data_IF_658598104759
#
_entry.id   IF_658598104759
#
_cell.length_a   1.000
_cell.length_b   1.000
_cell.length_c   1.000
_cell.angle_alpha   90.00
_cell.angle_beta   90.00
_cell.angle_gamma   90.00
#
_symmetry.space_group_name_H-M   'P 1'
#
loop_
_entity.id
_entity.type
_entity.pdbx_description
1 polymer ?
#
# COMPACT_ATOMS: atom_id res chain seq x y z
N UNK A 1 14.92 16.39 -14.04
CA UNK A 1 14.56 15.03 -13.27
C UNK A 1 13.27 14.21 -13.65
N UNK A 2 13.43 12.92 -13.81
CA UNK A 2 12.40 11.76 -14.40
C UNK A 2 10.86 12.14 -13.88
N UNK A 3 9.74 12.41 -13.77
CA UNK A 3 8.69 12.45 -12.62
C UNK A 3 8.44 11.03 -13.36
N UNK A 4 8.43 9.81 -13.72
CA UNK A 4 8.73 8.77 -13.33
C UNK A 4 7.93 7.70 -12.39
N UNK A 5 7.31 7.21 -12.46
CA UNK A 5 6.63 5.98 -11.32
C UNK A 5 7.78 5.16 -11.77
N UNK A 6 8.08 4.71 -10.42
CA UNK A 6 9.43 3.63 -10.05
C UNK A 6 8.50 2.41 -10.57
N UNK A 7 9.43 1.52 -11.08
CA UNK A 7 8.79 -0.09 -10.84
C UNK A 7 9.82 -0.46 -8.92
N UNK A 8 8.76 -1.29 -8.80
CA UNK A 8 9.21 -1.63 -7.22
C UNK A 8 9.00 -3.31 -6.92
N UNK A 9 9.01 -3.87 -6.23
CA UNK A 9 8.84 -4.73 -5.19
C UNK A 9 7.19 -5.29 -5.42
N UNK A 10 6.64 -6.27 -6.17
CA UNK A 10 5.65 -6.39 -5.83
C UNK A 10 4.91 -6.16 -4.67
N UNK A 11 3.80 -5.93 -3.66
CA UNK A 11 2.92 -5.69 -2.45
C UNK A 11 1.62 -5.53 -3.18
N UNK A 12 0.89 -6.46 -1.81
CA UNK A 12 -0.69 -6.22 -2.16
C UNK A 12 -0.57 -5.17 -1.17
N UNK A 13 -2.05 -4.57 -1.24
CA UNK A 13 -2.66 -3.72 -0.23
C UNK A 13 -2.46 -4.06 1.05
N UNK A 14 -2.89 -4.95 1.69
CA UNK A 14 -3.02 -5.42 2.54
C UNK A 14 -1.58 -5.94 3.59
N UNK A 15 -0.31 -5.98 2.87
CA UNK A 15 0.86 -6.12 3.03
C UNK A 15 1.31 -4.46 3.20
N UNK A 16 1.05 -3.47 2.28
CA UNK A 16 1.21 -1.99 2.51
C UNK A 16 0.78 -1.77 3.66
N UNK A 17 -0.29 -1.75 4.02
CA UNK A 17 -1.29 -1.82 5.46
C UNK A 17 -0.26 -1.90 6.26
N UNK A 18 0.21 -2.64 6.91
CA UNK A 18 0.70 -3.56 7.97
C UNK A 18 2.22 -3.33 7.90
N UNK A 19 2.82 -2.58 6.90
CA UNK A 19 3.72 -2.06 6.56
C UNK A 19 3.70 -0.44 7.96
N UNK A 20 2.60 0.34 7.45
CA UNK A 20 1.83 1.72 7.92
C UNK A 20 1.47 1.17 9.45
N UNK A 21 1.19 0.45 9.44
CA UNK A 21 0.54 -0.19 11.23
C UNK A 21 1.98 -0.45 11.89
N UNK A 22 2.92 -1.18 11.44
CA UNK A 22 4.70 -1.30 11.75
C UNK A 22 5.10 -0.02 12.02
N UNK A 23 5.08 1.02 11.13
CA UNK A 23 5.71 2.36 10.97
C UNK A 23 4.82 3.65 12.52
N UNK A 24 3.56 3.29 12.40
CA UNK A 24 2.98 3.94 13.53
C UNK A 24 3.51 3.59 15.12
N UNK A 25 3.22 2.12 14.97
CA UNK A 25 3.98 1.24 16.78
C UNK A 25 5.52 1.97 16.56
N UNK A 26 6.38 1.86 16.00
CA UNK A 26 7.69 2.56 15.88
C UNK A 26 7.82 3.43 15.80
N UNK A 27 7.07 4.70 15.71
CA UNK A 27 7.05 6.19 16.12
C UNK A 27 5.93 6.15 17.66
N UNK A 28 5.58 5.33 18.40
CA UNK A 28 4.50 4.84 19.41
C UNK A 28 3.27 5.95 19.10
N UNK A 29 2.70 6.34 17.77
CA UNK A 29 1.79 6.82 17.72
C UNK A 29 0.35 5.13 17.19
N UNK A 30 0.77 4.04 17.32
CA UNK A 30 -0.23 3.31 17.13
C UNK A 30 -1.89 3.21 17.42
N UNK A 31 -2.29 3.70 18.74
CA UNK A 31 -3.68 4.59 19.24
C UNK A 31 -3.64 5.55 18.90
N UNK A 32 -2.90 6.64 18.04
CA UNK A 32 -3.39 8.08 17.69
C UNK A 32 -4.21 7.68 17.09
N UNK A 33 -5.28 8.69 17.38
CA UNK A 33 -6.24 9.10 15.93
C UNK A 33 -5.85 10.19 14.65
N UNK A 34 -5.48 11.00 15.69
CA UNK A 34 -4.85 12.16 14.92
C UNK A 34 -3.82 12.80 14.91
N UNK A 35 -2.73 11.82 14.18
CA UNK A 35 -1.33 11.18 14.34
C UNK A 35 -0.56 12.42 13.69
N UNK A 36 0.13 13.20 14.63
CA UNK A 36 0.88 14.42 14.53
C UNK A 36 2.49 13.80 13.61
N UNK A 37 2.06 13.88 12.43
CA UNK A 37 2.73 13.38 11.36
C UNK A 37 3.90 14.12 10.67
N UNK A 38 4.13 15.58 11.06
CA UNK A 38 5.28 16.36 11.19
C UNK A 38 6.35 16.22 12.19
N UNK A 39 5.27 15.31 13.58
CA UNK A 39 6.33 15.52 14.81
C UNK A 39 7.07 13.44 14.16
N UNK A 40 6.28 13.00 13.75
CA UNK A 40 6.52 11.42 12.90
C UNK A 40 7.86 11.79 11.91
N UNK A 41 8.05 12.50 11.14
CA UNK A 41 8.77 13.16 9.68
C UNK A 41 10.43 13.76 10.69
N UNK A 42 10.07 14.28 11.86
CA UNK A 42 10.90 15.07 12.58
C UNK A 42 11.68 14.41 12.91
N UNK A 43 11.66 12.78 13.63
CA UNK A 43 12.46 11.85 14.19
C UNK A 43 13.98 11.99 13.15
N UNK A 44 14.80 11.56 14.24
CA UNK A 44 16.13 11.15 13.68
C UNK A 44 16.15 9.68 12.92
N UNK A 45 14.93 9.29 12.80
CA UNK A 45 15.08 7.58 12.77
C UNK A 45 13.98 7.62 12.25
N UNK A 46 14.06 6.25 10.86
CA UNK A 46 12.66 5.81 10.93
C UNK A 46 12.93 4.04 10.48
N UNK A 47 11.96 3.58 10.95
CA UNK A 47 11.97 1.99 10.63
C UNK A 47 11.37 1.62 8.75
N UNK A 48 12.32 1.17 8.43
CA UNK A 48 11.78 0.60 6.77
C UNK A 48 12.52 -0.61 6.65
N UNK A 49 11.54 -1.03 5.38
CA UNK A 49 11.76 -2.45 5.10
C UNK A 49 12.73 -3.36 5.12
N UNK A 50 14.51 -2.26 5.08
CA UNK A 50 15.68 -2.54 5.44
C UNK A 50 16.60 -2.18 6.44
N UNK A 51 15.87 -1.86 7.61
CA UNK A 51 15.82 -1.84 8.56
C UNK A 51 15.91 -0.50 9.15
N UNK A 52 16.19 0.06 10.54
CA UNK A 52 16.18 1.16 10.98
C UNK A 52 17.17 1.96 10.28
N UNK A 53 17.15 3.63 9.77
CA UNK A 53 17.90 4.69 8.79
C UNK A 53 17.23 5.68 9.47
N UNK A 54 18.58 6.82 9.83
CA UNK A 54 18.78 7.62 9.55
C UNK A 54 17.42 8.62 8.96
N UNK A 55 16.89 9.65 9.51
CA UNK A 55 16.03 10.83 8.86
C UNK A 55 16.37 11.56 9.07
N UNK A 56 15.95 12.88 8.46
CA UNK A 56 15.91 14.30 8.57
C UNK A 56 14.64 14.80 7.46
N UNK A 57 13.68 15.60 8.12
CA UNK A 57 12.72 16.67 7.15
C UNK A 57 13.43 17.69 7.17
N UNK A 58 14.26 18.30 5.59
CA UNK A 58 14.18 19.34 5.43
C UNK A 58 12.78 20.35 4.75
N UNK A 59 12.81 21.36 5.51
CA UNK A 59 11.39 22.61 4.96
C UNK A 59 12.39 23.25 4.43
N UNK A 60 11.97 23.13 3.12
CA UNK A 60 12.25 24.31 1.18
C UNK A 60 11.31 25.15 1.39
N UNK A 61 12.38 26.52 0.61
CA UNK A 61 10.75 26.97 -0.32
C UNK A 61 10.21 26.97 -1.40
N UNK A 62 8.87 27.28 -1.34
CA UNK A 62 8.26 26.89 -2.33
C UNK A 62 9.07 26.97 -4.12
N UNK A 63 9.32 28.20 -4.39
CA UNK A 63 10.60 28.23 -5.07
C UNK A 63 11.46 26.95 -5.68
N UNK A 64 12.19 26.29 -4.53
CA UNK A 64 13.52 25.70 -4.80
C UNK A 64 12.67 24.21 -4.53
N UNK A 65 10.80 23.72 -4.27
CA UNK A 65 10.29 22.85 -4.66
C UNK A 65 10.26 22.44 -6.07
N UNK A 66 10.17 23.75 -7.13
CA UNK A 66 9.77 23.44 -8.15
C UNK A 66 8.78 22.96 -8.66
N UNK A 67 7.51 23.27 -8.05
CA UNK A 67 6.33 22.58 -8.25
C UNK A 67 6.01 20.93 -7.59
N UNK A 68 7.00 20.51 -6.83
CA UNK A 68 6.67 19.23 -6.27
C UNK A 68 6.03 19.98 -4.66
N UNK A 69 4.92 18.98 -3.78
CA UNK A 69 4.85 18.92 -3.02
C UNK A 69 5.33 18.34 -1.56
N UNK A 70 5.68 17.39 -2.26
CA UNK A 70 6.96 17.06 -1.25
C UNK A 70 8.11 15.93 -2.38
N UNK A 71 9.06 15.24 -1.34
CA UNK A 71 10.31 14.69 -2.11
C UNK A 71 10.91 14.07 -1.40
N UNK A 72 11.41 13.14 -1.40
CA UNK A 72 12.20 11.80 -0.99
C UNK A 72 13.24 11.43 -1.34
N UNK A 73 14.87 11.65 -0.57
CA UNK A 73 15.63 10.92 -1.01
C UNK A 73 16.85 10.72 -0.08
N UNK A 74 18.00 10.64 -0.89
CA UNK A 74 18.84 9.24 -0.07
C UNK A 74 20.36 10.31 -0.39
N UNK A 75 21.24 10.86 1.17
CA UNK A 75 22.21 11.07 0.74
C UNK A 75 23.52 10.42 0.74
N UNK A 76 23.10 9.03 0.47
CA UNK A 76 24.56 8.12 0.83
C UNK A 76 24.96 7.28 2.45
N UNK A 77 24.00 8.45 3.23
CA UNK A 77 23.88 8.25 4.81
C UNK A 77 22.31 8.01 5.66
N UNK A 78 21.91 9.36 5.15
CA UNK A 78 20.51 10.10 6.05
C UNK A 78 19.64 9.99 4.64
N UNK A 79 18.16 9.53 4.75
CA UNK A 79 17.14 9.81 4.06
C UNK A 79 16.66 11.40 4.39
N UNK A 80 16.07 11.33 3.35
CA UNK A 80 15.82 13.00 3.86
C UNK A 80 14.35 13.29 2.75
N UNK A 81 13.36 13.52 3.74
CA UNK A 81 12.28 14.10 3.22
C UNK A 81 12.31 15.97 3.44
N UNK A 82 11.69 16.41 2.09
CA UNK A 82 11.76 17.74 1.88
C UNK A 82 10.22 18.05 1.59
N UNK A 83 9.80 19.18 2.32
CA UNK A 83 8.56 19.54 1.97
C UNK A 83 8.44 20.85 1.93
N UNK A 84 7.72 21.41 1.23
CA UNK A 84 7.76 23.09 1.23
C UNK A 84 6.93 23.51 2.70
N UNK A 85 7.94 25.22 2.79
CA UNK A 85 7.29 25.86 3.65
C UNK A 85 5.67 25.37 4.23
N UNK A 86 4.82 26.07 2.62
CA UNK A 86 3.13 25.77 2.98
C UNK A 86 3.09 24.67 3.36
N UNK A 87 3.51 23.35 2.70
CA UNK A 87 3.05 22.33 3.23
C UNK A 87 3.07 22.02 4.48
N UNK A 88 4.07 21.99 5.10
CA UNK A 88 4.24 22.08 6.53
C UNK A 88 3.78 23.09 7.77
N UNK A 89 3.07 24.18 7.19
CA UNK A 89 2.22 24.94 7.43
C UNK A 89 0.82 24.65 7.46
N UNK A 90 0.35 23.91 6.44
CA UNK A 90 -0.48 23.48 6.81
C UNK A 90 -1.15 22.24 6.88
N UNK A 91 -0.26 21.15 6.89
CA UNK A 91 -0.53 20.00 7.81
C UNK A 91 -0.51 20.31 9.35
N UNK A 92 0.42 20.76 9.90
CA UNK A 92 0.08 21.47 11.23
C UNK A 92 -1.27 22.50 11.53
N UNK A 93 -1.76 22.87 10.73
CA UNK A 93 -3.14 23.48 10.55
C UNK A 93 -4.02 22.33 10.29
N UNK A 94 -3.40 21.02 10.47
CA UNK A 94 -4.54 19.85 9.83
C UNK A 94 -5.13 19.97 8.85
N UNK A 95 -4.22 20.45 7.66
CA UNK A 95 -5.06 20.09 6.29
C UNK A 95 -4.78 18.43 5.94
N UNK A 96 -5.81 18.35 5.12
CA UNK A 96 -5.61 16.68 5.38
C UNK A 96 -4.88 16.27 4.12
N UNK A 97 -4.90 16.94 2.79
CA UNK A 97 -3.91 17.32 1.72
C UNK A 97 -2.29 17.28 2.14
N UNK A 98 -2.14 18.27 3.02
CA UNK A 98 -0.92 18.42 3.54
C UNK A 98 -0.52 17.51 4.44
N UNK A 99 -1.42 17.04 4.65
CA UNK A 99 -1.04 15.69 6.17
C UNK A 99 -0.53 14.29 5.25
N UNK A 100 -1.47 13.99 4.33
CA UNK A 100 -0.98 13.35 3.48
C UNK A 100 -0.35 13.14 2.46
N UNK A 101 0.58 14.28 2.30
CA UNK A 101 1.82 14.15 2.14
C UNK A 101 2.84 14.45 2.37
N UNK A 102 2.99 14.34 3.56
CA UNK A 102 3.88 14.35 4.72
C UNK A 102 3.91 12.46 4.97
N UNK A 103 2.77 12.02 5.01
CA UNK A 103 2.60 10.45 5.22
C UNK A 103 2.67 9.92 3.76
N UNK A 104 2.95 10.45 3.26
CA UNK A 104 3.28 10.14 1.42
C UNK A 104 4.66 9.69 1.25
N UNK A 105 5.45 10.69 1.48
CA UNK A 105 6.56 10.58 1.75
C UNK A 105 7.45 9.94 2.55
N UNK A 106 6.54 9.82 4.09
CA UNK A 106 7.54 8.72 4.82
C UNK A 106 7.22 7.19 4.25
N UNK A 107 6.34 6.92 3.67
CA UNK A 107 5.60 5.71 2.76
C UNK A 107 6.72 5.38 1.72
N UNK A 108 7.59 6.38 0.95
CA UNK A 108 8.49 6.26 -0.05
C UNK A 108 9.80 5.73 1.12
N UNK A 109 10.06 6.86 2.00
CA UNK A 109 11.21 6.32 2.80
C UNK A 109 10.90 4.93 3.74
N UNK A 110 9.87 4.69 3.77
CA UNK A 110 9.67 3.06 4.08
C UNK A 110 9.86 1.89 3.49
N UNK A 111 9.27 1.74 2.12
CA UNK A 111 9.45 0.70 1.19
C UNK A 111 10.36 0.81 0.32
N UNK A 112 10.71 2.32 -0.64
CA UNK A 112 11.65 2.50 -1.48
C UNK A 112 12.73 2.39 -1.84
N UNK A 113 13.62 2.21 0.08
CA UNK A 113 14.99 2.75 0.48
C UNK A 113 16.26 2.39 -0.64
N UNK A 114 15.92 0.81 -1.23
CA UNK A 114 16.81 0.51 -2.12
C UNK A 114 16.70 1.17 -3.58
N UNK A 115 15.78 1.70 -3.85
CA UNK A 115 15.43 2.71 -5.00
C UNK A 115 16.47 4.12 -4.69
N UNK A 116 16.46 4.52 -3.33
CA UNK A 116 17.01 5.73 -2.98
C UNK A 116 18.10 5.26 -2.95
N UNK A 117 18.83 4.35 -2.53
CA UNK A 117 19.82 4.04 -2.46
C UNK A 117 20.59 3.75 -3.56
N UNK A 118 19.89 3.90 -4.66
CA UNK A 118 20.38 4.13 -6.29
C UNK A 118 20.40 5.03 -6.78
N UNK A 119 20.21 6.24 -5.95
CA UNK A 119 20.16 7.60 -6.17
C UNK A 119 18.68 7.99 -6.62
N UNK A 120 17.84 7.13 -6.26
CA UNK A 120 16.34 7.88 -7.45
C UNK A 120 15.85 8.95 -6.06
N UNK A 121 15.22 9.43 -6.77
CA UNK A 121 14.73 10.85 -6.04
C UNK A 121 13.18 10.59 -6.26
N UNK A 122 12.13 10.44 -5.40
CA UNK A 122 10.90 10.29 -5.32
C UNK A 122 10.50 11.50 -4.92
N UNK A 123 9.19 12.30 -6.18
CA UNK A 123 9.06 13.68 -6.19
C UNK A 123 7.45 12.94 -6.04
N UNK A 124 6.65 14.13 -5.26
CA UNK A 124 4.95 14.01 -5.37
C UNK A 124 5.44 15.73 -6.34
N UNK A 125 3.94 15.64 -7.82
CA UNK A 125 3.67 17.14 -8.05
C UNK A 125 2.71 16.99 -8.16
N UNK A 126 2.22 18.19 -7.91
CA UNK A 126 0.60 18.98 -8.01
C UNK A 126 0.03 18.63 -9.35
N UNK A 127 0.69 18.84 -10.51
CA UNK A 127 0.25 18.53 -11.55
C UNK A 127 0.48 17.08 -12.68
N UNK A 128 -0.56 16.52 -12.89
CA UNK A 128 0.29 14.81 -13.30
C UNK A 128 0.20 15.33 -15.01
N UNK A 129 0.55 16.08 -15.79
CA UNK A 129 0.70 15.78 -17.19
C UNK A 129 1.35 14.91 -18.14
N UNK A 130 2.19 14.17 -17.70
CA UNK A 130 2.87 12.86 -18.02
C UNK A 130 1.66 11.75 -18.56
N UNK A 131 2.20 11.25 -19.74
CA UNK A 131 1.70 9.48 -19.85
C UNK A 131 2.48 8.56 -19.06
N UNK A 132 1.66 7.90 -18.02
CA UNK A 132 2.46 7.25 -17.37
C UNK A 132 3.00 5.86 -18.19
N UNK A 133 3.96 5.66 -18.26
CA UNK A 133 4.40 3.94 -18.16
C UNK A 133 4.02 3.25 -18.15
N UNK A 134 3.05 2.52 -18.42
CA UNK A 134 2.19 1.71 -17.58
C UNK A 134 2.90 0.48 -16.67
N UNK A 135 2.68 0.55 -15.01
CA UNK A 135 3.10 0.11 -14.44
C UNK A 135 2.10 -1.01 -13.23
N UNK A 136 2.17 -1.93 -13.79
CA UNK A 136 1.32 -2.66 -12.52
C UNK A 136 0.84 -1.89 -11.14
N UNK A 137 0.04 -2.01 -10.65
CA UNK A 137 0.02 -1.39 -8.98
C UNK A 137 0.72 -1.71 -8.10
N UNK A 138 0.46 -3.04 -8.23
CA UNK A 138 1.33 -3.89 -7.54
C UNK A 138 2.53 -3.53 -6.95
N UNK A 139 3.23 -3.24 -8.49
CA UNK A 139 5.13 -2.75 -8.70
C UNK A 139 5.20 -1.36 -8.81
N UNK A 140 4.02 -0.80 -8.53
CA UNK A 140 4.10 0.98 -8.74
C UNK A 140 4.66 1.10 -7.63
N UNK A 141 5.47 1.96 -7.43
CA UNK A 141 5.95 2.82 -5.88
C UNK A 141 4.82 4.04 -5.79
N UNK A 142 4.50 4.50 -6.85
CA UNK A 142 3.73 5.73 -5.90
C UNK A 142 1.75 4.99 -5.81
N UNK A 143 1.65 4.07 -6.39
CA UNK A 143 0.15 3.21 -5.76
C UNK A 143 0.76 2.89 -4.80
N UNK A 144 2.26 2.19 -3.92
CA UNK A 144 2.47 1.45 -2.76
C UNK A 144 1.99 2.68 -1.46
N UNK A 145 2.81 4.17 -2.05
CA UNK A 145 2.09 5.38 -1.41
C UNK A 145 0.87 5.93 -0.93
N UNK A 146 0.04 5.59 -1.98
CA UNK A 146 -1.35 6.21 -2.15
C UNK A 146 -1.83 5.16 -1.07
N UNK A 147 -1.71 3.95 -0.71
CA UNK A 147 -2.09 2.76 0.25
C UNK A 147 -2.01 2.99 1.52
N UNK A 148 -0.27 3.29 1.18
CA UNK A 148 0.32 3.94 2.50
C UNK A 148 -0.23 4.80 3.75
N UNK A 149 -0.43 6.05 2.78
CA UNK A 149 -0.25 6.99 3.46
C UNK A 149 -1.75 6.89 4.87
N UNK A 150 -2.86 7.12 3.84
CA UNK A 150 -4.02 7.13 4.30
C UNK A 150 -4.23 5.81 5.20
N UNK A 151 -3.37 4.95 5.15
CA UNK A 151 -3.25 3.87 6.37
C UNK A 151 -2.53 3.99 7.38
N UNK A 152 -1.35 4.66 7.22
CA UNK A 152 -0.69 5.28 8.20
C UNK A 152 -1.05 6.74 9.20
N UNK A 153 -1.95 7.27 8.81
CA UNK A 153 -2.97 8.28 8.70
C UNK A 153 -4.20 8.07 9.74
N UNK A 154 -4.91 6.55 9.54
CA UNK A 154 -5.64 6.36 10.21
C UNK A 154 -5.78 5.26 11.00
N UNK A 155 -6.29 4.81 12.39
CA UNK A 155 -6.71 4.12 13.22
C UNK A 155 -7.52 3.25 12.51
N UNK A 156 -6.89 1.73 11.99
CA UNK A 156 -8.06 0.73 11.22
C UNK A 156 -8.93 0.27 12.19
N UNK A 157 -8.74 0.07 13.64
CA UNK A 157 -9.86 -0.25 14.67
C UNK A 157 -10.75 0.38 15.04
N UNK A 158 -10.30 1.90 15.06
CA UNK A 158 -11.59 3.14 15.07
C UNK A 158 -12.05 3.17 13.85
N UNK A 159 -11.46 3.31 12.25
CA UNK A 159 -12.24 3.48 11.25
C UNK A 159 -13.24 2.81 10.77
N UNK A 160 -12.91 1.53 11.28
CA UNK A 160 -14.07 0.10 11.07
C UNK A 160 -15.44 0.72 11.87
N UNK A 161 -15.76 0.99 13.07
CA UNK A 161 -16.51 1.14 13.34
C UNK A 161 -17.26 2.83 12.82
N UNK A 162 -16.58 3.42 12.00
CA UNK A 162 -17.13 4.33 11.61
C UNK A 162 -18.37 4.44 10.21
N UNK A 163 -19.29 5.11 9.75
CA UNK A 163 -20.62 4.61 9.10
C UNK A 163 -19.85 5.29 7.12
N UNK A 164 -19.67 6.69 7.02
CA UNK A 164 -19.06 6.98 6.49
C UNK A 164 -17.61 7.60 5.91
N UNK A 165 -17.51 7.95 4.73
CA UNK A 165 -16.75 8.54 4.53
C UNK A 165 -16.29 10.01 4.88
N UNK A 166 -17.08 10.88 5.14
CA UNK A 166 -17.44 12.12 6.19
C UNK A 166 -16.89 12.11 7.22
N UNK A 167 -17.26 10.71 8.51
CA UNK A 167 -16.97 10.81 9.57
C UNK A 167 -15.20 10.31 9.78
N UNK A 168 -14.66 9.32 8.47
CA UNK A 168 -13.33 9.31 8.81
C UNK A 168 -12.07 10.10 8.32
N UNK A 169 -12.94 11.10 7.03
CA UNK A 169 -12.13 11.79 6.92
C UNK A 169 -11.96 13.53 7.99
N UNK A 170 -12.97 13.63 8.97
CA UNK A 170 -13.08 14.47 10.20
C UNK A 170 -12.52 13.95 11.13
N UNK A 171 -12.55 12.60 11.40
CA UNK A 171 -12.07 11.84 13.06
C UNK A 171 -10.79 11.49 12.76
N UNK A 172 -9.68 11.93 11.28
CA UNK A 172 -8.56 11.55 11.36
C UNK A 172 -8.14 12.73 10.68
N UNK A 173 -8.55 13.43 10.90
CA UNK A 173 -8.05 15.29 9.86
C UNK A 173 -7.28 14.56 8.41
N UNK A 174 -7.77 13.98 7.98
CA UNK A 174 -7.19 13.61 5.71
C UNK A 174 -8.59 14.07 5.42
N UNK A 175 -7.87 14.42 4.17
CA UNK A 175 -8.69 14.31 3.20
C UNK A 175 -10.10 13.32 2.79
N UNK A 176 -10.93 13.75 1.78
CA UNK A 176 -12.11 12.75 1.68
C UNK A 176 -11.82 12.30 0.61
N UNK A 177 -10.90 12.61 0.20
CA UNK A 177 -10.30 11.70 -1.03
C UNK A 177 -9.45 10.84 -0.27
N UNK A 178 -8.71 10.87 0.60
CA UNK A 178 -7.90 9.86 1.25
C UNK A 178 -8.72 8.86 1.90
N UNK A 179 -9.86 9.40 2.69
CA UNK A 179 -10.95 8.41 3.30
C UNK A 179 -11.81 7.53 2.28
N UNK A 180 -12.17 7.71 1.16
CA UNK A 180 -12.88 7.38 -0.02
C UNK A 180 -11.63 5.78 -0.88
N UNK A 181 -10.73 6.29 -0.84
CA UNK A 181 -9.39 5.55 -1.31
C UNK A 181 -9.53 4.28 -0.17
N UNK A 182 -8.76 4.48 1.14
CA UNK A 182 -9.28 3.89 2.31
C UNK A 182 -10.53 2.70 2.29
N UNK A 183 -11.30 3.30 2.29
CA UNK A 183 -12.97 2.43 2.77
C UNK A 183 -12.43 1.69 1.25
N UNK A 184 -12.13 1.78 -0.08
CA UNK A 184 -12.47 1.32 -0.80
C UNK A 184 -11.41 -0.13 -1.10
N UNK A 185 -9.98 0.60 -0.46
CA UNK A 185 -9.03 -0.92 -0.17
C UNK A 185 -10.27 -1.62 1.33
N UNK A 186 -10.38 -1.45 2.28
CA UNK A 186 -11.36 -2.25 2.86
C UNK A 186 -12.23 -2.90 2.66
N UNK A 187 -12.94 -1.94 1.96
CA UNK A 187 -14.36 -3.14 1.29
C UNK A 187 -13.59 -4.06 0.13
N UNK A 188 -12.89 -3.94 -0.53
CA UNK A 188 -12.31 -5.17 -1.42
C UNK A 188 -11.86 -6.11 -0.77
N UNK A 189 -10.63 -5.99 0.41
CA UNK A 189 -10.41 -6.65 1.05
C UNK A 189 -11.20 -7.83 1.65
N UNK A 190 -13.05 -7.00 2.42
CA UNK A 190 -13.96 -7.80 3.00
C UNK A 190 -14.27 -8.86 1.96
N UNK A 191 -14.20 -8.10 0.50
CA UNK A 191 -15.08 -8.54 -0.33
C UNK A 191 -14.30 -10.37 -0.78
N UNK A 192 -13.14 -9.92 -1.07
CA UNK A 192 -11.77 -11.03 -1.29
C UNK A 192 -11.85 -12.00 -0.35
N UNK A 193 -12.04 -11.59 0.88
CA UNK A 193 -11.92 -12.41 2.34
C UNK A 193 -13.03 -13.16 2.11
N UNK A 194 -14.60 -12.56 1.76
CA UNK A 194 -15.59 -13.38 1.15
C UNK A 194 -16.02 -14.39 0.43
N UNK A 195 -15.30 -13.55 -0.55
CA UNK A 195 -15.31 -14.98 -1.55
C UNK A 195 -13.93 -16.14 -1.37
N UNK A 196 -13.49 -15.83 -0.87
CA UNK A 196 -12.49 -16.97 -0.46
C UNK A 196 -12.62 -17.98 0.66
N UNK A 197 -13.53 -16.89 1.65
CA UNK A 197 -14.52 -18.47 2.55
C UNK A 197 -15.42 -19.18 1.88
N UNK A 198 -16.34 -18.40 0.92
CA UNK A 198 -16.99 -18.87 -0.17
C UNK A 198 -16.92 -19.96 -1.04
N UNK A 199 -15.61 -19.71 -1.80
CA UNK A 199 -15.20 -21.20 -2.65
C UNK A 199 -14.68 -21.90 -1.62
N UNK A 200 -13.98 -21.92 -0.34
CA UNK A 200 -13.57 -22.72 0.53
C UNK A 200 -14.50 -23.44 1.06
N UNK A 201 -16.11 -22.82 1.60
CA UNK A 201 -16.91 -23.79 1.54
C UNK A 201 -17.32 -24.56 0.55
N UNK A 202 -17.07 -23.80 -0.85
CA UNK A 202 -17.78 -25.21 -1.68
C UNK A 202 -16.51 -26.33 -2.19
N UNK A 203 -15.36 -26.29 -1.83
CA UNK A 203 -14.82 -26.93 -2.36
C UNK A 203 -15.02 -27.91 -1.47
N UNK A 204 -15.13 -27.90 0.21
CA UNK A 204 -14.91 -28.72 1.14
C UNK A 204 -16.71 -29.31 1.07
N UNK A 205 -17.38 -28.92 0.93
CA UNK A 205 -18.75 -29.58 0.51
C UNK A 205 -18.70 -30.63 -0.69
N UNK A 206 -17.90 -30.25 -2.04
CA UNK A 206 -17.65 -30.96 -3.27
C UNK A 206 -16.86 -32.26 -2.10
N UNK A 207 -15.62 -32.31 -1.77
CA UNK A 207 -14.67 -32.96 -0.98
C UNK A 207 -15.36 -34.27 -0.41
N UNK A 208 -16.42 -33.48 0.33
CA UNK A 208 -17.88 -34.25 1.10
C UNK A 208 -18.65 -35.23 0.49
N UNK A 209 -19.28 -34.35 -0.74
CA UNK A 209 -19.95 -35.14 -1.41
C UNK A 209 -19.39 -36.51 -1.99
N UNK A 210 -17.68 -36.28 -2.40
CA UNK A 210 -17.37 -37.56 -3.15
C UNK A 210 -16.72 -38.58 -2.13
N UNK A 211 -18.10 -39.55 -2.23
CA UNK A 211 -17.97 -40.88 -1.68
C UNK A 211 -16.06 -41.17 -1.65
N UNK A 212 -15.52 -42.46 -0.66
CA UNK A 212 -13.96 -42.13 -0.23
C UNK A 212 -13.34 -43.22 -1.33
N UNK A 213 -13.83 -43.14 -2.52
CA UNK A 213 -12.71 -43.35 -3.66
C UNK A 213 -11.09 -42.20 -3.55
N UNK A 214 -10.31 -41.93 -3.60
CA UNK A 214 -9.36 -41.17 -3.41
C UNK A 214 -9.61 -40.39 -4.18
N UNK A 215 -10.27 -39.19 -4.50
CA UNK A 215 -9.60 -38.57 -5.41
C UNK A 215 -8.53 -36.82 -4.90
N UNK A 216 -8.03 -37.50 -5.98
CA UNK A 216 -7.02 -36.61 -6.22
C UNK A 216 -7.16 -35.48 -6.77
N UNK A 217 -6.98 -34.21 -6.18
CA UNK A 217 -7.13 -33.01 -6.71
C UNK A 217 -6.22 -32.70 -7.20
N UNK A 218 -6.68 -32.26 -8.60
CA UNK A 218 -5.74 -32.00 -9.91
C UNK A 218 -5.16 -30.46 -9.86
N UNK A 219 -4.35 -29.94 -10.09
CA UNK A 219 -3.84 -28.93 -9.51
C UNK A 219 -3.53 -28.64 -11.50
N UNK A 220 -3.75 -27.51 -11.52
CA UNK A 220 -3.47 -26.65 -12.91
C UNK A 220 -2.20 -26.96 -13.07
N UNK A 221 -1.54 -26.62 -14.40
CA UNK A 221 0.01 -26.82 -14.60
C UNK A 221 0.85 -25.62 -14.20
N UNK A 222 0.13 -24.24 -14.42
CA UNK A 222 0.50 -23.26 -14.26
C UNK A 222 0.75 -22.75 -12.32
N UNK A 223 1.58 -22.13 -11.99
CA UNK A 223 2.09 -21.62 -11.32
C UNK A 223 1.09 -20.63 -10.13
N UNK A 224 0.28 -20.52 -9.58
CA UNK A 224 -0.33 -19.47 -8.55
C UNK A 224 0.53 -18.42 -8.91
N UNK A 225 0.27 -16.81 -9.53
CA UNK A 225 0.86 -15.96 -9.94
C UNK A 225 1.51 -14.89 -8.79
N UNK A 226 0.54 -15.25 -7.57
CA UNK A 226 0.33 -14.37 -6.19
C UNK A 226 2.02 -15.37 -5.94
N UNK A 227 1.95 -16.81 -5.31
CA UNK A 227 2.95 -17.37 -4.50
C UNK A 227 3.79 -18.24 -4.96
N UNK A 228 3.84 -18.29 -6.22
CA UNK A 228 4.47 -18.94 -7.24
C UNK A 228 4.51 -20.84 -6.93
N UNK A 229 3.59 -21.01 -6.35
CA UNK A 229 2.97 -22.33 -6.20
C UNK A 229 2.14 -23.17 -6.77
N UNK A 230 2.60 -24.38 -7.61
CA UNK A 230 0.99 -25.29 -8.53
C UNK A 230 0.78 -25.86 -7.64
N UNK A 231 -0.28 -24.72 -7.05
CA UNK A 231 -1.22 -25.28 -6.29
C UNK A 231 -2.71 -24.70 -6.22
N UNK A 232 -2.65 -24.27 -7.61
CA UNK A 232 -4.19 -23.83 -8.20
C UNK A 232 -4.83 -25.21 -8.88
N UNK A 233 -6.24 -24.82 -8.34
CA UNK A 233 -7.05 -26.07 -8.84
C UNK A 233 -8.84 -25.08 -8.76
N UNK A 234 -9.64 -26.01 -9.63
CA UNK A 234 -10.82 -25.28 -9.78
C UNK A 234 -11.76 -25.73 -9.25
N UNK A 235 -12.73 -25.16 -8.59
CA UNK A 235 -13.76 -24.98 -7.80
C UNK A 235 -15.20 -24.09 -8.52
N UNK A 236 -16.22 -25.34 -8.80
CA UNK A 236 -17.29 -24.65 -9.85
C UNK A 236 -16.66 -23.62 -11.36
N UNK A 237 -16.51 -22.52 -11.42
CA UNK A 237 -16.58 -21.73 -12.11
C UNK A 237 -14.85 -20.81 -12.22
N UNK A 238 -14.33 -21.10 -10.73
CA UNK A 238 -13.39 -20.05 -10.61
C UNK A 238 -12.19 -21.33 -10.42
N UNK A 239 -11.48 -20.56 -10.09
CA UNK A 239 -10.17 -21.63 -9.28
C UNK A 239 -9.53 -20.76 -8.29
N UNK A 240 -8.50 -21.52 -7.26
CA UNK A 240 -8.30 -21.29 -5.77
C UNK A 240 -7.04 -22.14 -5.97
N UNK A 241 -6.22 -20.90 -5.16
CA UNK A 241 -4.55 -21.60 -5.01
C UNK A 241 -5.13 -22.22 -3.78
N UNK A 242 -4.63 -23.57 -3.03
CA UNK A 242 -4.62 -24.13 -1.83
C UNK A 242 -3.40 -23.25 -1.09
N UNK A 243 -2.51 -22.87 -1.61
CA UNK A 243 -1.29 -22.50 -0.30
C UNK A 243 -1.46 -21.42 -0.16
N UNK A 244 -2.17 -20.13 -1.07
CA UNK A 244 -2.09 -18.64 0.08
C UNK A 244 -4.13 -18.25 -0.52
N UNK A 245 -4.70 -19.31 -0.77
CA UNK A 245 -6.26 -18.74 -1.13
C UNK A 245 -6.56 -17.63 -1.90
N UNK A 246 -5.74 -17.45 -2.83
CA UNK A 246 -6.09 -16.47 -3.84
C UNK A 246 -7.26 -17.42 -4.69
N UNK A 247 -7.98 -16.29 -4.93
CA UNK A 247 -9.28 -17.10 -6.13
C UNK A 247 -9.19 -16.17 -7.38
N UNK A 248 -9.55 -16.92 -8.40
CA UNK A 248 -9.25 -16.51 -9.62
C UNK A 248 -10.64 -16.56 -10.84
N UNK A 249 -10.93 -15.84 -10.83
CA UNK A 249 -12.29 -15.64 -11.77
C UNK A 249 -12.18 -16.62 -13.12
N UNK A 250 -10.76 -16.01 -13.71
CA UNK A 250 -10.10 -17.10 -15.00
C UNK A 250 -8.55 -17.58 -14.31
N UNK A 251 -8.28 -18.44 -14.67
CA UNK A 251 -6.74 -19.22 -14.89
C UNK A 251 -6.28 -19.89 -15.91
N UNK A 252 -5.63 -19.20 -16.79
CA UNK A 252 -4.84 -19.99 -17.53
C UNK A 252 -3.97 -20.92 -17.75
N UNK A 253 -4.19 -21.87 -17.59
CA UNK A 253 -3.06 -22.99 -18.09
C UNK A 253 -2.32 -22.48 -19.73
N UNK A 254 -0.68 -21.96 -19.10
CA UNK A 254 -0.23 -21.23 -20.44
C UNK A 254 -0.39 -22.06 -21.66
N UNK A 255 -0.60 -21.17 -22.54
CA UNK A 255 -0.86 -21.73 -24.24
C UNK A 255 -0.34 -22.92 -24.12
N UNK A 256 -1.39 -23.94 -24.23
CA UNK A 256 -0.81 -25.62 -24.83
C UNK A 256 -0.73 -25.09 -26.54
N UNK A 257 0.97 -24.69 -26.50
CA UNK A 257 1.48 -25.00 -27.33
C UNK A 257 0.61 -26.04 -28.57
N UNK A 258 0.26 -25.50 -29.33
CA UNK A 258 -0.22 -26.57 -30.63
C UNK A 258 1.58 -27.58 -31.19
#
# INVERSE_FOLDING_TARGET
MSDEDYRDVPRKNSEIRALAVRLRSFFGVADTEHVDVIGCASRNEIWTVKGVKPLRLDIVSDEKMAGNTGLTSYDGRTIIIHISRRIRHDAFLGDGYARNTVAHELGHAVMHFEKLSDGAVMARKTNRNITPKWISPYESAEHHVRVFAPAFLINDTVARTLHSVDEISVRFGISRQSAEIYRDQIQSETDHAASAKYVRRMADERIRSMSPKKSTITFMNDCCSICGKQTVFPVGHKFMCQTCDTVYDRFQDGDLAD
#
